data_IF_013315973677
#
_entry.id   IF_013315973677
#
_cell.length_a   1.000
_cell.length_b   1.000
_cell.length_c   1.000
_cell.angle_alpha   90.00
_cell.angle_beta   90.00
_cell.angle_gamma   90.00
#
_symmetry.space_group_name_H-M   'P 1'
#
loop_
_entity.id
_entity.type
_entity.pdbx_description
1 polymer ?
#
# COMPACT_ATOMS: atom_id res chain seq x y z
N UNK A 1 6.51 7.50 -24.87
CA UNK A 1 6.29 7.31 -23.95
C UNK A 1 6.07 6.30 -23.45
N UNK A 2 5.98 6.00 -23.27
CA UNK A 2 5.20 5.26 -22.46
C UNK A 2 5.19 5.08 -21.05
N UNK A 3 3.68 5.06 -20.92
CA UNK A 3 3.16 5.22 -19.35
C UNK A 3 3.11 3.86 -19.07
N UNK A 4 3.46 3.39 -17.59
CA UNK A 4 3.44 2.34 -17.14
C UNK A 4 1.80 2.66 -17.08
N UNK A 5 0.85 1.16 -16.91
CA UNK A 5 0.18 0.70 -16.57
C UNK A 5 -0.57 0.48 -15.69
N UNK A 6 -1.14 0.92 -14.81
CA UNK A 6 -1.98 0.08 -13.36
C UNK A 6 -3.54 0.62 -13.78
N UNK A 7 -3.74 -0.92 -13.44
CA UNK A 7 -4.99 -1.67 -13.85
C UNK A 7 -6.07 -1.27 -12.65
N UNK A 8 -7.19 -1.34 -13.07
CA UNK A 8 -8.54 -0.35 -11.96
C UNK A 8 -8.19 -1.31 -10.65
N UNK A 9 -8.01 -2.90 -11.04
CA UNK A 9 -8.11 -3.71 -9.36
C UNK A 9 -7.20 -3.41 -8.82
N UNK A 10 -5.76 -2.71 -9.86
CA UNK A 10 -4.60 -2.29 -8.60
C UNK A 10 -4.60 -1.50 -8.18
N UNK A 11 -5.59 -0.14 -8.81
CA UNK A 11 -5.90 1.07 -7.72
C UNK A 11 -6.71 0.65 -7.00
N UNK A 12 -7.83 -0.26 -6.90
CA UNK A 12 -8.77 -0.80 -5.36
C UNK A 12 -7.62 -1.14 -5.01
N UNK A 13 -7.24 -2.40 -4.79
CA UNK A 13 -6.15 -2.66 -4.16
C UNK A 13 -5.01 -1.55 -3.30
N UNK A 14 -5.02 -0.30 -4.27
CA UNK A 14 -4.52 0.70 -2.99
C UNK A 14 -5.21 1.22 -2.29
N UNK A 15 -6.28 1.65 -2.38
CA UNK A 15 -6.80 1.97 -1.82
C UNK A 15 -7.61 0.97 -0.71
N UNK A 16 -7.56 0.20 -0.94
CA UNK A 16 -8.08 -0.67 0.19
C UNK A 16 -6.56 -1.16 1.22
N UNK A 17 -6.01 -1.06 0.90
CA UNK A 17 -4.63 -0.87 1.89
C UNK A 17 -4.31 0.22 2.49
N UNK A 18 -4.84 1.58 1.73
CA UNK A 18 -4.43 2.89 2.97
C UNK A 18 -6.42 2.63 3.93
N UNK A 19 -7.00 2.16 3.35
CA UNK A 19 -8.15 2.11 4.40
C UNK A 19 -8.10 0.92 5.56
N UNK A 20 -7.35 -0.46 5.22
CA UNK A 20 -7.37 -0.99 6.76
C UNK A 20 -5.99 0.10 7.29
N UNK A 21 -5.05 0.92 6.63
CA UNK A 21 -4.58 1.11 7.64
C UNK A 21 -5.75 1.81 8.70
N UNK A 22 -6.76 2.70 8.49
CA UNK A 22 -7.83 3.66 9.16
C UNK A 22 -8.40 2.56 10.11
N UNK A 23 -8.40 1.58 10.04
CA UNK A 23 -9.26 0.37 11.10
C UNK A 23 -8.72 -0.18 11.80
N UNK A 24 -7.41 -0.06 11.50
CA UNK A 24 -6.53 -0.98 12.72
C UNK A 24 -6.46 -0.88 13.89
N UNK A 25 -6.82 -1.83 14.71
CA UNK A 25 -6.73 -1.82 15.97
C UNK A 25 -5.69 -0.94 16.63
N UNK A 26 -4.68 -0.84 16.32
CA UNK A 26 -3.40 -0.22 17.28
C UNK A 26 -3.13 1.48 16.54
N UNK A 27 -3.90 1.70 15.28
CA UNK A 27 -3.95 3.13 15.06
C UNK A 27 -5.28 3.88 15.42
N UNK A 28 -4.90 5.08 15.51
CA UNK A 28 -5.15 6.12 16.08
C UNK A 28 -5.68 7.05 14.96
N UNK A 29 -5.00 7.36 13.77
CA UNK A 29 -5.02 8.13 12.76
C UNK A 29 -4.39 7.92 11.86
N UNK A 30 -5.23 7.19 10.77
CA UNK A 30 -4.36 6.05 9.73
C UNK A 30 -4.04 6.93 8.44
N UNK A 31 -3.44 6.12 7.44
CA UNK A 31 -3.22 7.04 6.25
C UNK A 31 -4.70 7.53 5.48
N UNK A 32 -4.38 8.75 5.23
CA UNK A 32 -5.58 9.56 4.37
C UNK A 32 -5.75 8.80 2.95
N UNK A 33 -7.18 8.96 2.10
CA UNK A 33 -7.28 8.87 1.33
C UNK A 33 -5.77 9.10 0.11
N UNK A 34 -5.31 10.53 0.59
CA UNK A 34 -4.16 10.77 -0.35
C UNK A 34 -2.75 9.94 -0.41
N UNK A 35 -2.83 9.08 0.38
CA UNK A 35 -1.84 8.16 0.64
C UNK A 35 -1.93 6.92 -0.33
N UNK A 36 -3.20 6.83 -0.93
CA UNK A 36 -3.12 6.19 -2.32
C UNK A 36 -2.88 6.76 -3.18
N UNK A 37 -2.98 7.94 -4.11
CA UNK A 37 -2.45 8.62 -4.96
C UNK A 37 -1.10 8.45 -5.12
N UNK A 38 0.01 8.84 -3.04
CA UNK A 38 1.37 8.91 -3.36
C UNK A 38 1.76 7.18 -3.64
N UNK A 39 1.03 6.57 -3.47
CA UNK A 39 1.64 5.09 -3.71
C UNK A 39 1.29 4.56 -4.84
N UNK A 40 0.36 4.96 -5.68
CA UNK A 40 -0.13 4.96 -7.06
C UNK A 40 1.12 5.45 -7.82
N UNK A 41 1.33 7.02 -7.75
CA UNK A 41 2.22 7.11 -8.23
C UNK A 41 4.29 6.82 -8.19
N UNK A 42 4.31 6.90 -7.20
CA UNK A 42 5.23 6.15 -6.43
C UNK A 42 5.46 4.62 -7.05
N UNK A 43 4.79 4.00 -7.05
CA UNK A 43 4.46 2.58 -8.25
C UNK A 43 4.78 2.69 -9.25
N UNK A 44 3.72 3.34 -9.88
CA UNK A 44 4.27 3.66 -11.44
C UNK A 44 5.75 4.27 -11.67
N UNK A 45 6.47 5.26 -10.56
CA UNK A 45 7.46 5.45 -11.25
C UNK A 45 8.93 4.31 -11.13
N UNK A 46 8.21 3.70 -9.99
CA UNK A 46 9.68 2.42 -9.96
C UNK A 46 9.42 1.31 -10.85
N UNK A 47 7.96 1.10 -11.54
CA UNK A 47 7.68 0.07 -12.31
C UNK A 47 8.13 0.86 -13.25
N UNK A 48 8.52 1.88 -13.82
CA UNK A 48 8.85 2.88 -15.13
C UNK A 48 10.67 2.50 -15.11
N UNK A 49 11.36 2.47 -14.11
CA UNK A 49 12.28 2.81 -13.60
C UNK A 49 12.94 0.78 -13.79
N UNK A 50 12.03 0.19 -13.39
CA UNK A 50 12.51 -1.35 -13.77
C UNK A 50 12.22 -1.72 -15.15
N UNK A 51 11.89 -0.85 -16.20
CA UNK A 51 11.46 -1.52 -17.21
C UNK A 51 10.74 -2.48 -17.36
N UNK A 52 9.49 -1.85 -16.72
CA UNK A 52 8.36 -2.82 -16.08
C UNK A 52 7.60 -1.98 -17.26
N UNK A 53 6.58 -2.81 -17.45
CA UNK A 53 4.94 -2.29 -18.63
C UNK A 53 3.95 -1.83 -17.38
N UNK A 54 3.92 -2.57 -16.48
CA UNK A 54 2.53 -2.25 -15.52
C UNK A 54 3.25 -2.58 -14.14
N UNK A 55 2.36 -2.21 -12.91
CA UNK A 55 2.76 -2.19 -12.14
C UNK A 55 1.52 -3.66 -11.49
N UNK A 56 2.77 -4.57 -10.62
CA UNK A 56 1.99 -5.79 -10.46
C UNK A 56 1.85 -5.69 -8.98
N UNK A 57 1.05 -6.57 -8.15
CA UNK A 57 1.14 -6.39 -6.15
C UNK A 57 2.07 -7.11 -5.95
N UNK A 58 3.15 -7.46 -6.38
CA UNK A 58 4.20 -7.32 -5.81
C UNK A 58 5.31 -6.20 -5.44
N UNK A 59 4.88 -5.65 -6.60
CA UNK A 59 5.81 -3.88 -6.37
C UNK A 59 4.86 -3.83 -5.18
N UNK A 60 3.72 -3.17 -5.34
CA UNK A 60 2.87 -2.50 -4.67
C UNK A 60 3.16 -3.00 -2.92
N UNK A 61 3.30 -4.14 -3.06
CA UNK A 61 3.85 -4.59 -1.54
C UNK A 61 4.89 -4.37 -0.73
N UNK A 62 5.88 -4.39 -1.88
CA UNK A 62 7.45 -3.86 -2.06
C UNK A 62 7.38 -2.53 -1.90
N UNK A 63 6.95 -1.71 -1.91
CA UNK A 63 6.26 0.22 -2.25
C UNK A 63 5.87 0.07 -0.61
N UNK A 64 4.83 -0.51 -0.82
CA UNK A 64 3.54 0.48 0.50
C UNK A 64 4.20 1.15 1.54
N UNK A 65 5.04 0.33 2.44
CA UNK A 65 5.60 0.59 3.70
C UNK A 65 5.87 1.99 4.08
N UNK A 66 7.05 2.64 2.27
CA UNK A 66 7.71 3.54 2.00
C UNK A 66 6.83 4.73 2.09
N UNK A 67 5.27 4.44 1.59
CA UNK A 67 4.64 5.47 1.78
C UNK A 67 3.62 5.67 3.02
N UNK A 68 3.19 4.04 3.14
CA UNK A 68 2.31 4.76 4.49
C UNK A 68 2.55 4.15 6.05
N UNK A 69 4.15 3.68 6.06
CA UNK A 69 4.40 3.83 7.61
C UNK A 69 4.64 5.47 8.09
N UNK A 70 4.82 6.31 7.49
CA UNK A 70 5.38 7.45 7.98
C UNK A 70 3.80 8.64 7.81
N UNK A 71 2.91 7.67 7.61
CA UNK A 71 1.32 7.76 7.75
C UNK A 71 0.43 7.87 8.73
N UNK A 72 0.65 7.20 9.89
CA UNK A 72 0.35 6.54 10.75
C UNK A 72 0.68 7.02 12.26
N UNK A 73 -0.43 7.17 12.98
CA UNK A 73 -0.15 7.68 14.42
C UNK A 73 -0.87 6.92 15.04
N UNK A 74 0.01 5.98 16.13
CA UNK A 74 -0.02 4.76 16.51
C UNK A 74 -0.98 5.20 17.90
N UNK A 75 -1.55 4.28 18.65
CA UNK A 75 -2.49 4.59 19.76
C UNK A 75 -1.43 4.53 21.49
N UNK A 76 -1.06 5.14 22.10
CA UNK A 76 -0.37 5.11 22.80
C UNK A 76 0.34 3.93 23.46
N UNK A 77 -0.87 3.50 24.01
CA UNK A 77 -0.50 2.01 24.46
C UNK A 77 0.10 1.00 23.83
N UNK A 78 -0.14 1.29 22.38
CA UNK A 78 0.53 0.36 21.18
C UNK A 78 1.94 0.78 21.14
N UNK A 79 2.13 1.83 20.89
CA UNK A 79 3.07 2.10 21.15
C UNK A 79 4.20 1.90 22.56
N UNK A 80 3.42 1.90 23.64
CA UNK A 80 4.64 1.58 25.04
C UNK A 80 4.81 0.20 24.60
N UNK A 81 3.83 -0.99 24.32
CA UNK A 81 3.92 -1.84 24.18
C UNK A 81 5.02 -2.68 23.07
N UNK A 82 5.55 -1.57 22.47
CA UNK A 82 6.82 -1.99 21.06
C UNK A 82 5.85 -2.19 20.04
N UNK A 83 4.91 -1.92 19.89
CA UNK A 83 4.18 -2.05 18.37
C UNK A 83 4.98 -0.45 17.31
N UNK A 84 5.19 -0.96 15.91
CA UNK A 84 5.68 -0.05 15.17
C UNK A 84 4.90 0.00 13.79
N UNK A 85 4.94 1.14 13.26
CA UNK A 85 4.22 1.19 12.23
C UNK A 85 4.68 0.21 11.26
N UNK A 86 5.92 -0.08 10.86
CA UNK A 86 6.44 -0.96 10.18
C UNK A 86 5.46 -2.79 10.48
N UNK A 87 5.19 -3.20 11.29
CA UNK A 87 4.43 -3.93 12.00
C UNK A 87 2.87 -3.64 11.55
N UNK A 88 2.02 -3.05 11.80
CA UNK A 88 0.76 -2.20 11.53
C UNK A 88 0.50 -2.47 9.58
N UNK A 89 1.83 -2.02 8.86
CA UNK A 89 1.78 -1.90 7.86
C UNK A 89 1.74 -2.89 7.24
N UNK A 90 2.60 -3.88 7.67
CA UNK A 90 3.14 -5.58 7.77
C UNK A 90 1.91 -6.34 7.83
N UNK A 91 1.02 -5.72 8.74
CA UNK A 91 -0.10 -6.86 8.88
C UNK A 91 -1.40 -6.46 8.17
N UNK A 92 -1.31 -5.19 7.42
CA UNK A 92 -2.10 -5.09 6.72
C UNK A 92 -2.22 -5.37 5.22
N UNK A 93 -1.05 -5.58 4.88
CA UNK A 93 -0.22 -6.24 3.79
C UNK A 93 -0.83 -7.88 4.01
N UNK A 94 -0.91 -8.26 4.59
CA UNK A 94 -1.12 -10.16 4.99
C UNK A 94 -2.68 -9.81 5.07
N UNK A 95 -3.16 -8.94 5.56
CA UNK A 95 -4.91 -8.95 5.68
C UNK A 95 -5.53 -8.76 4.55
N UNK A 96 -4.92 -7.88 3.52
CA UNK A 96 -6.00 -7.09 2.34
C UNK A 96 -5.59 -8.44 1.24
N UNK A 97 -6.52 -8.64 0.75
CA UNK A 97 -6.68 -9.89 -0.39
C UNK A 97 -6.33 -9.31 -1.69
N UNK A 98 -5.01 -9.61 -2.23
CA UNK A 98 -4.48 -9.33 -3.44
C UNK A 98 -5.00 -9.31 -4.12
N UNK A 99 -5.32 -8.34 -5.82
CA UNK A 99 -6.28 -8.78 -6.67
C UNK A 99 -5.23 -10.04 -7.76
N UNK A 100 -6.43 -10.69 -8.05
CA UNK A 100 -5.71 -12.29 -9.38
C UNK A 100 -5.89 -11.44 -10.31
N UNK A 101 -4.23 -12.00 -10.67
CA UNK A 101 -4.22 -11.67 -12.19
C UNK A 101 -4.68 -12.43 -13.41
N UNK A 102 -5.51 -11.65 -14.01
CA UNK A 102 -6.15 -12.02 -15.35
C UNK A 102 -5.38 -12.82 -16.06
N UNK A 103 -5.34 -13.94 -16.59
CA UNK A 103 -4.86 -15.03 -17.32
C UNK A 103 -5.43 -14.16 -18.84
N UNK A 104 -4.75 -14.04 -19.75
CA UNK A 104 -4.92 -13.68 -21.03
C UNK A 104 -4.62 -14.89 -22.31
N UNK A 105 -5.41 -15.53 -22.80
CA UNK A 105 -5.47 -16.14 -23.66
C UNK A 105 -6.03 -15.97 -25.02
#
# INVERSE_FOLDING_TARGET
RDQVEVETNMVDYMVRLATATRTHRDVVLGASPRASVGLYRLCQAMAWMEGELFVTPDLVKRIAPAVLCHRLILKPQSRLGGTTAAQVVGEVLNSVEVPVERLRF
#
